data_IF_683021543824
#
_entry.id   IF_683021543824
#
_cell.length_a   1.000
_cell.length_b   1.000
_cell.length_c   1.000
_cell.angle_alpha   90.00
_cell.angle_beta   90.00
_cell.angle_gamma   90.00
#
_symmetry.space_group_name_H-M   'P 1'
#
loop_
_entity.id
_entity.type
_entity.pdbx_description
1 polymer ?
#
# COMPACT_ATOMS: atom_id res chain seq x y z
N UNK A 1 -20.89 -64.74 -26.07
CA UNK A 1 -20.29 -63.64 -25.95
C UNK A 1 -18.88 -63.37 -26.38
N UNK A 2 -18.35 -63.15 -27.13
CA UNK A 2 -16.80 -62.93 -27.83
C UNK A 2 -16.34 -61.62 -27.66
N UNK A 3 -15.98 -60.86 -26.03
CA UNK A 3 -15.08 -60.01 -26.03
C UNK A 3 -13.66 -60.14 -26.78
N UNK A 4 -13.86 -59.29 -28.02
CA UNK A 4 -12.49 -58.81 -28.90
C UNK A 4 -11.71 -58.38 -28.10
N UNK A 5 -10.42 -58.74 -28.12
CA UNK A 5 -8.76 -58.33 -27.70
C UNK A 5 -8.75 -56.83 -27.83
N UNK A 6 -9.60 -56.36 -28.82
CA UNK A 6 -9.49 -54.92 -29.80
C UNK A 6 -10.47 -54.23 -28.67
N UNK A 7 -11.12 -54.10 -28.22
CA UNK A 7 -12.05 -53.72 -26.73
C UNK A 7 -11.27 -53.01 -25.66
N UNK A 8 -9.83 -53.52 -25.56
CA UNK A 8 -8.77 -53.44 -24.78
C UNK A 8 -7.72 -52.69 -24.72
N UNK A 9 -7.63 -52.50 -25.88
CA UNK A 9 -7.04 -51.95 -26.38
C UNK A 9 -6.90 -49.84 -26.66
N UNK A 10 -8.19 -49.70 -26.91
CA UNK A 10 -8.63 -48.19 -26.60
C UNK A 10 -9.20 -47.68 -25.26
N UNK A 11 -9.89 -48.48 -24.36
CA UNK A 11 -9.92 -48.08 -23.08
C UNK A 11 -8.94 -47.33 -21.85
N UNK A 12 -7.70 -48.20 -22.80
CA UNK A 12 -6.36 -47.42 -21.92
C UNK A 12 -5.83 -45.99 -22.58
N UNK A 13 -6.18 -45.54 -23.77
CA UNK A 13 -6.17 -44.25 -24.47
C UNK A 13 -7.39 -43.14 -23.39
N UNK A 14 -8.22 -43.93 -23.28
CA UNK A 14 -8.99 -42.99 -22.34
C UNK A 14 -8.99 -42.99 -20.84
N UNK A 15 -8.22 -43.81 -20.19
CA UNK A 15 -8.04 -43.81 -18.93
C UNK A 15 -6.49 -42.41 -18.72
N UNK A 16 -5.90 -42.86 -19.65
CA UNK A 16 -4.81 -42.07 -19.55
C UNK A 16 -4.29 -40.72 -19.90
N UNK A 17 -5.68 -40.22 -21.14
CA UNK A 17 -6.33 -38.95 -21.51
C UNK A 17 -6.99 -38.28 -19.94
N UNK A 18 -7.89 -38.93 -19.40
CA UNK A 18 -8.43 -38.70 -18.39
C UNK A 18 -7.65 -37.88 -16.93
N UNK A 19 -6.71 -39.11 -17.14
CA UNK A 19 -5.71 -39.10 -16.09
C UNK A 19 -4.78 -37.79 -16.17
N UNK A 20 -4.23 -37.58 -17.33
CA UNK A 20 -3.37 -36.08 -18.08
C UNK A 20 -4.36 -34.70 -17.83
N UNK A 21 -5.96 -34.91 -17.81
CA UNK A 21 -6.37 -33.87 -17.80
C UNK A 21 -6.91 -33.68 -16.08
N UNK A 22 -6.90 -34.86 -15.18
CA UNK A 22 -7.35 -34.32 -13.74
C UNK A 22 -5.87 -33.95 -13.07
N UNK A 23 -4.78 -34.38 -14.01
CA UNK A 23 -3.41 -33.93 -13.28
C UNK A 23 -3.05 -32.11 -13.75
N UNK A 24 -3.40 -31.97 -14.78
CA UNK A 24 -3.53 -30.68 -15.49
C UNK A 24 -4.38 -29.80 -14.21
N UNK A 25 -5.76 -30.72 -14.51
CA UNK A 25 -6.63 -29.89 -13.66
C UNK A 25 -6.55 -28.93 -12.05
N UNK A 26 -5.78 -30.55 -11.65
CA UNK A 26 -5.17 -30.17 -10.06
C UNK A 26 -4.59 -29.25 -10.29
N UNK A 27 -3.16 -29.15 -11.37
CA UNK A 27 -2.27 -28.22 -11.20
C UNK A 27 -2.75 -26.77 -11.22
N UNK A 28 -3.81 -26.68 -12.37
CA UNK A 28 -4.48 -25.46 -12.36
C UNK A 28 -5.27 -24.58 -11.95
N UNK A 29 -5.76 -25.99 -10.71
CA UNK A 29 -7.14 -25.39 -9.87
C UNK A 29 -6.48 -25.37 -8.52
N UNK A 30 -5.76 -26.00 -8.36
CA UNK A 30 -5.27 -25.07 -6.46
C UNK A 30 -4.48 -23.57 -7.26
N UNK A 31 -3.68 -23.17 -8.00
CA UNK A 31 -4.20 -21.85 -7.86
C UNK A 31 -5.12 -20.72 -7.67
N UNK A 32 -5.55 -20.81 -6.35
CA UNK A 32 -6.46 -20.07 -5.04
C UNK A 32 -6.14 -18.76 -6.24
N UNK A 33 -6.88 -18.34 -6.60
CA UNK A 33 -6.61 -17.18 -7.36
C UNK A 33 -5.72 -15.45 -6.73
N UNK A 34 -4.73 -15.53 -6.82
CA UNK A 34 -3.70 -14.90 -6.73
C UNK A 34 -4.23 -13.70 -6.22
N UNK A 35 -5.16 -12.90 -5.99
CA UNK A 35 -5.40 -11.29 -6.16
C UNK A 35 -6.54 -11.50 -4.86
N UNK A 36 -6.04 -12.10 -4.01
CA UNK A 36 -6.90 -11.56 -2.39
C UNK A 36 -6.71 -10.49 -1.84
N UNK A 37 -5.77 -9.72 -2.79
CA UNK A 37 -5.21 -7.91 -2.37
C UNK A 37 -6.40 -7.18 -2.36
N UNK A 38 -6.43 -6.41 -1.57
CA UNK A 38 -7.46 -5.33 -1.36
C UNK A 38 -6.79 -4.22 -2.71
N UNK A 39 -8.23 -4.03 -2.97
CA UNK A 39 -8.26 -2.60 -4.06
C UNK A 39 -7.98 -1.40 -3.00
N UNK A 40 -7.29 -0.77 -3.23
CA UNK A 40 -6.79 0.46 -2.76
C UNK A 40 -7.95 1.55 -3.13
N UNK A 41 -8.56 2.39 -1.96
CA UNK A 41 -9.49 3.32 -2.36
C UNK A 41 -9.27 4.20 -3.58
N UNK A 42 -8.22 4.47 -3.44
CA UNK A 42 -7.35 5.00 -5.01
C UNK A 42 -7.28 4.58 -5.99
N UNK A 43 -7.61 3.22 -6.50
CA UNK A 43 -7.51 2.27 -7.70
C UNK A 43 -8.70 2.73 -8.14
N UNK A 44 -8.61 2.57 -10.08
CA UNK A 44 -7.37 2.93 -10.28
C UNK A 44 -6.79 4.24 -10.46
N UNK A 45 -7.73 5.01 -9.68
CA UNK A 45 -7.83 6.61 -10.72
C UNK A 45 -6.71 7.35 -9.97
N UNK A 46 -6.24 6.97 -8.90
CA UNK A 46 -4.95 8.38 -8.32
C UNK A 46 -3.81 6.83 -7.48
N UNK A 47 -3.79 5.97 -7.36
CA UNK A 47 -2.60 5.09 -7.07
C UNK A 47 -2.84 5.48 -5.38
N UNK A 48 -1.51 5.13 -5.20
CA UNK A 48 -0.86 5.55 -3.50
C UNK A 48 -0.70 6.62 -3.00
N UNK A 49 -0.92 7.85 -4.59
CA UNK A 49 -0.27 9.38 -3.88
C UNK A 49 -0.74 9.50 -5.15
N UNK A 50 -0.20 10.59 -6.13
CA UNK A 50 -0.64 11.29 -6.88
C UNK A 50 0.25 10.83 -8.06
N UNK A 51 -0.53 9.50 -8.32
CA UNK A 51 -0.61 8.99 -10.05
C UNK A 51 -1.10 9.52 -11.13
N UNK A 52 -1.58 10.18 -11.04
CA UNK A 52 -2.45 11.32 -12.24
C UNK A 52 -1.17 12.26 -12.83
N UNK A 53 -1.65 12.05 -14.21
CA UNK A 53 -0.60 12.92 -14.79
C UNK A 53 -0.82 13.99 -14.72
N UNK A 54 -0.63 15.08 -14.37
CA UNK A 54 -0.50 16.59 -14.36
C UNK A 54 -0.29 17.47 -15.58
N UNK A 55 -1.63 18.01 -16.36
CA UNK A 55 -0.95 19.29 -16.90
C UNK A 55 0.48 20.21 -17.32
N UNK A 56 0.62 20.54 -18.37
CA UNK A 56 2.14 21.03 -18.43
C UNK A 56 2.20 22.35 -17.50
N UNK A 57 2.81 22.57 -16.48
CA UNK A 57 3.14 23.62 -15.36
C UNK A 57 2.19 23.13 -13.81
N UNK A 58 1.63 22.29 -13.70
CA UNK A 58 1.53 21.73 -12.52
C UNK A 58 2.27 20.53 -11.80
N UNK A 59 2.49 20.81 -10.93
CA UNK A 59 3.41 20.00 -10.19
C UNK A 59 2.80 19.25 -8.63
N UNK A 60 3.09 18.35 -8.08
CA UNK A 60 2.64 18.04 -7.16
C UNK A 60 3.66 18.11 -5.63
N UNK A 61 2.99 18.15 -4.79
CA UNK A 61 4.05 17.89 -3.38
C UNK A 61 3.21 17.03 -2.05
N UNK A 62 3.65 16.56 -0.76
CA UNK A 62 3.59 16.16 -0.19
C UNK A 62 3.27 16.66 1.37
N UNK A 63 2.53 16.46 2.61
CA UNK A 63 2.78 16.47 3.37
C UNK A 63 3.13 15.27 4.28
N UNK A 64 3.75 15.04 4.31
CA UNK A 64 4.80 13.76 4.95
C UNK A 64 5.91 13.73 6.11
N UNK A 65 5.31 12.31 7.08
CA UNK A 65 6.32 11.94 8.20
C UNK A 65 7.71 11.10 7.73
N UNK A 66 8.11 11.85 7.86
CA UNK A 66 9.97 10.64 7.59
C UNK A 66 9.90 10.15 9.10
N UNK A 67 10.78 8.84 8.46
CA UNK A 67 11.28 8.22 9.74
C UNK A 67 12.88 9.07 10.30
N UNK A 68 13.30 9.77 9.50
CA UNK A 68 14.42 10.79 9.71
C UNK A 68 14.25 11.84 10.75
N UNK A 69 13.21 12.49 10.63
CA UNK A 69 12.35 13.64 10.77
C UNK A 69 11.49 13.17 12.02
N UNK A 70 10.73 12.12 12.29
CA UNK A 70 10.21 12.00 13.07
C UNK A 70 10.09 11.22 14.47
N UNK A 71 10.54 10.87 15.96
CA UNK A 71 10.76 10.00 16.40
C UNK A 71 9.96 8.56 16.45
N UNK A 72 10.33 7.90 15.13
CA UNK A 72 10.00 6.39 15.23
C UNK A 72 10.24 5.23 16.19
N UNK A 73 9.74 4.31 16.86
CA UNK A 73 10.11 3.50 17.84
C UNK A 73 11.25 2.38 17.63
N UNK A 74 12.21 2.21 17.63
CA UNK A 74 12.80 1.57 17.44
C UNK A 74 12.82 -0.12 17.18
N UNK A 75 11.69 -0.39 17.99
CA UNK A 75 10.64 -1.73 17.91
C UNK A 75 9.74 -1.96 16.17
N UNK A 76 9.27 -0.51 16.31
CA UNK A 76 8.46 -0.37 14.99
C UNK A 76 9.48 -0.63 13.84
N UNK A 77 10.71 0.02 13.83
CA UNK A 77 12.07 0.15 12.85
C UNK A 77 12.19 -1.76 12.15
N UNK A 78 12.46 -2.21 13.76
CA UNK A 78 13.15 -3.71 13.45
C UNK A 78 11.82 -4.37 13.02
N UNK A 79 10.52 -4.18 13.21
CA UNK A 79 9.60 -4.64 12.70
C UNK A 79 9.53 -4.82 11.07
N UNK A 80 9.48 -3.61 10.79
CA UNK A 80 9.43 -3.18 9.14
C UNK A 80 10.39 -3.58 8.44
N UNK A 81 11.81 -3.67 8.92
CA UNK A 81 12.62 -4.73 8.36
C UNK A 81 12.22 -6.06 8.35
N UNK A 82 11.92 -6.62 9.63
CA UNK A 82 11.49 -8.03 9.57
C UNK A 82 10.64 -8.46 8.31
N UNK A 83 9.53 -7.41 8.20
CA UNK A 83 8.32 -7.61 7.51
C UNK A 83 9.13 -7.53 5.92
N UNK A 84 9.78 -6.91 5.52
CA UNK A 84 10.43 -6.10 4.53
C UNK A 84 11.46 -7.60 4.18
N UNK A 85 12.27 -8.23 5.06
CA UNK A 85 12.96 -9.18 4.50
C UNK A 85 11.75 -10.50 4.09
N UNK A 86 11.16 -10.77 4.90
CA UNK A 86 10.03 -11.66 4.63
C UNK A 86 9.69 -12.03 2.81
N UNK A 87 9.40 -10.48 1.84
CA UNK A 87 9.06 -10.09 0.91
C UNK A 87 10.21 -10.57 0.03
N UNK A 88 11.56 -10.79 -0.17
CA UNK A 88 12.31 -11.16 -0.86
C UNK A 88 12.53 -13.35 -0.69
N UNK A 89 12.01 -13.60 0.40
CA UNK A 89 12.14 -14.96 0.62
C UNK A 89 10.63 -15.64 -0.67
N UNK A 90 9.97 -14.66 -1.06
CA UNK A 90 8.89 -14.89 -1.85
C UNK A 90 8.61 -14.60 -3.03
N UNK A 91 9.96 -14.12 -3.11
CA UNK A 91 10.19 -13.77 -4.88
C UNK A 91 10.64 -12.38 -4.84
N UNK A 92 11.33 -11.83 -6.09
CA UNK A 92 11.67 -10.64 -6.29
C UNK A 92 10.41 -9.20 -6.07
N UNK A 93 10.79 -8.25 -5.31
CA UNK A 93 9.92 -7.12 -4.80
C UNK A 93 10.52 -6.42 -6.17
N UNK A 94 9.66 -5.67 -6.33
CA UNK A 94 10.16 -4.34 -7.43
C UNK A 94 10.60 -3.16 -6.90
N UNK A 95 10.11 -3.10 -5.40
CA UNK A 95 11.06 -2.19 -4.71
C UNK A 95 10.87 -2.70 -3.03
N UNK A 96 11.62 -1.89 -2.52
CA UNK A 96 11.76 -2.24 -0.88
C UNK A 96 12.25 -1.19 0.06
N UNK A 97 11.20 -0.49 0.86
CA UNK A 97 11.64 1.04 1.30
C UNK A 97 12.66 0.75 2.38
N UNK A 98 12.91 0.12 2.82
CA UNK A 98 13.81 -0.26 4.20
C UNK A 98 15.18 -0.51 3.20
N UNK A 99 15.66 -0.84 2.45
CA UNK A 99 17.01 -1.25 1.49
C UNK A 99 17.75 0.16 0.30
N UNK A 100 16.12 1.17 -0.08
CA UNK A 100 16.74 2.22 -1.04
C UNK A 100 17.12 3.42 -0.07
N UNK A 101 18.26 3.99 0.07
CA UNK A 101 19.10 5.36 0.87
C UNK A 101 18.34 6.21 0.78
N UNK A 102 17.95 6.42 -0.51
CA UNK A 102 16.61 7.22 -0.99
C UNK A 102 15.35 7.37 -0.68
N UNK A 103 14.54 6.63 -0.16
CA UNK A 103 13.41 5.95 0.33
C UNK A 103 13.23 6.01 1.91
N UNK A 104 13.10 7.36 2.28
CA UNK A 104 12.89 7.33 4.11
C UNK A 104 11.58 6.63 4.21
N UNK A 105 11.33 5.79 5.58
CA UNK A 105 10.16 4.87 5.51
C UNK A 105 9.37 6.41 5.96
N UNK A 106 7.72 6.66 5.68
CA UNK A 106 7.20 7.74 5.82
C UNK A 106 5.74 7.09 5.69
N UNK A 107 4.92 8.09 6.63
CA UNK A 107 3.61 8.13 6.54
C UNK A 107 2.81 9.36 5.85
N UNK A 108 2.15 9.85 4.61
CA UNK A 108 1.82 11.06 4.30
C UNK A 108 0.26 11.14 4.59
N UNK A 109 0.10 12.35 5.32
CA UNK A 109 -0.82 12.66 6.00
C UNK A 109 -1.67 13.65 4.50
N UNK A 110 -1.31 13.74 3.68
CA UNK A 110 -1.72 14.50 2.53
C UNK A 110 -0.90 15.12 0.75
N UNK A 111 -1.62 14.23 0.22
CA UNK A 111 -0.85 14.61 -1.32
C UNK A 111 -1.61 16.30 -2.10
N UNK A 112 -0.57 17.10 -2.68
CA UNK A 112 -1.16 18.09 -2.92
C UNK A 112 -0.79 17.99 -4.48
N UNK A 113 -1.81 17.50 -5.58
CA UNK A 113 -1.59 16.67 -6.64
C UNK A 113 -2.25 17.59 -7.19
N UNK A 114 -1.51 18.18 -8.86
CA UNK A 114 -1.74 19.16 -9.60
C UNK A 114 -1.93 20.35 -9.19
N UNK A 115 -0.97 21.02 -8.49
CA UNK A 115 -1.28 22.65 -8.21
C UNK A 115 -0.32 22.94 -9.08
N UNK A 116 -0.34 24.55 -9.52
CA UNK A 116 0.76 25.44 -10.21
C UNK A 116 1.80 25.94 -8.93
N UNK A 117 3.15 25.92 -9.15
CA UNK A 117 4.12 26.34 -8.57
C UNK A 117 3.82 27.55 -7.75
N UNK A 118 2.70 28.53 -7.94
CA UNK A 118 2.20 29.63 -7.14
C UNK A 118 1.55 28.92 -6.08
N UNK A 119 0.36 28.32 -6.27
CA UNK A 119 -0.80 27.48 -5.30
C UNK A 119 0.77 26.59 -4.50
N UNK A 120 1.69 25.98 -4.82
CA UNK A 120 2.04 25.33 -4.34
C UNK A 120 2.99 26.17 -2.78
N UNK A 121 3.70 27.14 -3.28
CA UNK A 121 4.25 27.97 -2.58
C UNK A 121 3.37 28.48 -1.13
N UNK A 122 2.14 28.76 -2.13
CA UNK A 122 0.73 29.24 -0.94
C UNK A 122 0.03 28.23 -0.37
N UNK A 123 0.63 27.02 -0.24
CA UNK A 123 0.23 25.79 0.46
C UNK A 123 1.51 25.73 1.55
N UNK A 124 2.46 26.11 1.17
CA UNK A 124 3.71 25.38 2.18
C UNK A 124 3.82 27.25 2.75
N UNK A 125 3.01 27.97 2.79
CA UNK A 125 3.11 29.20 3.65
C UNK A 125 2.00 29.07 4.35
N UNK A 126 1.12 28.27 4.03
CA UNK A 126 -0.22 28.11 5.14
C UNK A 126 0.01 27.44 5.71
N UNK A 127 0.98 25.84 5.56
CA UNK A 127 1.08 24.64 6.19
C UNK A 127 2.37 25.43 7.44
N UNK A 128 2.73 26.20 7.26
CA UNK A 128 4.10 26.87 7.90
C UNK A 128 3.40 27.99 9.36
N UNK A 129 2.42 28.33 8.96
CA UNK A 129 1.31 29.25 9.75
C UNK A 129 0.45 28.21 10.59
N UNK A 130 0.05 27.10 10.24
CA UNK A 130 -0.98 26.29 10.44
C UNK A 130 -1.15 25.90 11.88
N UNK A 131 -1.98 25.91 12.64
CA UNK A 131 -1.97 25.58 14.11
C UNK A 131 -2.07 24.31 14.45
N UNK A 132 -0.70 23.48 14.33
CA UNK A 132 -0.54 22.31 14.49
C UNK A 132 -0.97 21.78 15.74
N UNK A 133 -1.47 20.57 15.88
CA UNK A 133 -1.93 19.98 17.15
C UNK A 133 -1.13 18.45 16.86
N UNK A 134 -0.73 17.55 18.37
CA UNK A 134 0.16 16.64 18.02
C UNK A 134 -1.15 15.13 18.05
N UNK A 135 -0.82 14.52 16.84
CA UNK A 135 -1.44 13.90 16.75
C UNK A 135 -0.88 12.48 17.28
N UNK A 136 -1.62 11.37 17.41
CA UNK A 136 -1.29 9.94 17.98
C UNK A 136 -1.21 9.17 16.42
N UNK A 137 -0.20 8.50 16.16
CA UNK A 137 -0.46 6.80 15.22
C UNK A 137 -0.17 6.04 15.72
N UNK A 138 -0.84 4.62 15.75
CA UNK A 138 -0.58 3.42 16.18
C UNK A 138 -0.93 2.48 14.61
N UNK A 139 -0.10 1.34 14.25
CA UNK A 139 -0.46 0.84 13.62
C UNK A 139 -0.72 -0.53 13.84
N UNK A 140 -1.41 -1.06 12.80
CA UNK A 140 -2.71 -2.07 12.49
C UNK A 140 -1.65 -3.37 12.42
N UNK A 141 -1.74 -3.38 10.68
CA UNK A 141 -1.53 -5.03 10.26
C UNK A 141 -1.11 -4.50 8.59
N UNK A 142 -0.20 -5.08 8.42
CA UNK A 142 0.07 -5.55 6.72
C UNK A 142 -1.20 -5.66 6.11
N UNK A 143 -0.87 -5.06 5.03
CA UNK A 143 -2.07 -5.42 3.75
C UNK A 143 -1.12 -5.03 2.27
N UNK A 144 -1.82 -6.32 1.45
CA UNK A 144 -1.33 -5.78 -0.18
C UNK A 144 -2.75 -5.07 -0.37
N UNK A 145 -2.03 -4.20 -1.12
CA UNK A 145 -2.78 -3.22 -1.74
C UNK A 145 -2.69 -2.89 -3.40
N UNK A 146 -3.72 -3.28 -4.11
CA UNK A 146 -3.50 -3.17 -5.37
C UNK A 146 -3.89 -1.33 -5.98
N UNK A 147 -2.75 -0.87 -6.34
CA UNK A 147 -2.32 0.32 -6.17
C UNK A 147 -2.02 0.47 -7.94
N UNK A 148 -1.71 -0.04 -8.80
CA UNK A 148 -1.77 -0.16 -10.54
C UNK A 148 -2.05 -1.70 -10.85
N UNK A 149 -2.28 -1.26 -12.40
CA UNK A 149 -2.64 -2.59 -12.98
C UNK A 149 -1.56 -3.70 -12.77
N UNK A 150 -0.33 -3.45 -12.86
CA UNK A 150 0.63 -4.30 -12.90
C UNK A 150 1.30 -4.52 -11.26
N UNK A 151 1.31 -3.58 -9.94
CA UNK A 151 2.18 -3.64 -9.31
C UNK A 151 0.69 -3.90 -8.09
N UNK A 152 1.61 -4.12 -6.86
CA UNK A 152 0.73 -4.51 -5.23
C UNK A 152 1.57 -3.22 -5.07
N UNK A 153 1.33 -2.66 -3.94
CA UNK A 153 1.99 -2.27 -2.65
C UNK A 153 1.52 -2.97 -1.62
N UNK A 154 2.76 -3.12 -0.30
CA UNK A 154 2.98 -4.11 0.61
C UNK A 154 2.87 -2.64 1.54
N UNK A 155 1.98 -2.38 1.93
CA UNK A 155 1.80 -1.37 3.43
C UNK A 155 0.96 -2.02 4.79
N UNK A 156 1.73 -1.24 5.43
CA UNK A 156 1.49 -1.24 7.12
C UNK A 156 0.14 0.35 7.50
N UNK A 157 -0.55 -0.44 7.79
CA UNK A 157 -1.92 0.13 8.27
C UNK A 157 -1.92 1.01 9.31
N UNK A 158 -1.86 2.26 9.73
CA UNK A 158 -2.84 2.89 10.81
C UNK A 158 -4.16 2.11 11.12
N UNK A 159 -3.97 1.78 12.49
CA UNK A 159 -5.08 1.49 13.39
C UNK A 159 -6.88 2.44 13.37
N UNK A 160 -7.73 2.44 13.77
CA UNK A 160 -9.08 2.62 12.94
C UNK A 160 -9.34 3.95 13.84
N UNK A 161 -8.35 4.40 15.03
CA UNK A 161 -8.99 5.89 16.08
C UNK A 161 -7.73 6.57 14.99
N UNK A 162 -6.24 6.05 14.56
CA UNK A 162 -5.34 6.89 14.11
C UNK A 162 -6.08 7.05 12.41
N UNK A 163 -6.84 6.72 11.66
CA UNK A 163 -7.20 6.53 10.72
C UNK A 163 -7.97 7.58 10.66
N UNK A 164 -9.15 7.64 11.53
CA UNK A 164 -10.01 9.12 11.75
C UNK A 164 -9.60 9.69 12.04
N UNK A 165 -8.25 9.92 13.04
CA UNK A 165 -8.06 11.62 13.87
C UNK A 165 -7.09 12.08 12.38
N UNK A 166 -6.40 11.18 11.78
CA UNK A 166 -5.29 11.85 10.78
C UNK A 166 -6.31 11.91 9.73
N UNK A 167 -7.20 11.51 9.18
CA UNK A 167 -8.35 11.96 8.32
C UNK A 167 -9.04 13.25 8.53
N UNK A 168 -9.52 13.11 9.75
CA UNK A 168 -10.12 14.37 9.99
C UNK A 168 -9.11 15.87 9.80
N UNK A 169 -7.79 15.62 10.87
CA UNK A 169 -7.11 16.77 10.48
C UNK A 169 -6.90 17.42 9.02
N UNK A 170 -6.68 16.18 8.12
CA UNK A 170 -6.22 17.00 6.59
C UNK A 170 -7.72 17.41 5.88
N UNK A 171 -9.04 17.06 6.40
CA UNK A 171 -10.20 17.60 6.05
C UNK A 171 -10.29 18.81 6.67
N UNK A 172 -9.80 19.13 8.19
CA UNK A 172 -9.81 20.42 8.58
C UNK A 172 -8.96 20.78 7.78
N UNK A 173 -7.32 20.96 7.43
CA UNK A 173 -6.78 21.60 7.04
C UNK A 173 -7.13 22.27 5.28
N UNK A 174 -7.96 20.67 4.98
CA UNK A 174 -8.60 21.19 3.66
C UNK A 174 -9.05 22.20 3.44
N UNK A 175 -10.04 22.50 4.36
CA UNK A 175 -11.37 23.07 4.86
C UNK A 175 -11.14 24.64 4.80
N UNK A 176 -10.05 24.68 5.75
CA UNK A 176 -9.10 26.01 5.88
C UNK A 176 -8.39 26.51 5.17
N UNK A 177 -7.75 25.58 4.21
CA UNK A 177 -6.70 26.13 2.81
C UNK A 177 -7.99 26.72 1.77
N UNK A 178 -9.32 25.80 1.51
CA UNK A 178 -10.54 26.56 0.71
C UNK A 178 -10.64 27.89 1.33
N UNK A 179 -11.22 28.26 2.63
CA UNK A 179 -11.74 29.01 2.92
C UNK A 179 -11.07 30.32 3.47
N UNK A 180 -9.69 30.06 3.87
CA UNK A 180 -9.25 30.96 4.10
C UNK A 180 -8.02 31.81 3.16
N UNK A 181 -7.44 30.80 2.47
CA UNK A 181 -6.40 31.09 0.92
C UNK A 181 -7.15 31.17 -0.07
N UNK A 182 -8.37 30.80 -0.74
CA UNK A 182 -9.53 30.28 -1.84
C UNK A 182 -8.48 29.66 -2.95
N UNK A 183 -7.94 28.97 -2.17
CA UNK A 183 -6.77 27.82 -2.70
C UNK A 183 -7.99 26.27 -2.96
N UNK A 184 -8.58 25.75 -4.35
CA UNK A 184 -9.19 24.62 -4.87
C UNK A 184 -8.72 23.47 -4.27
N UNK A 185 -9.48 22.52 -3.74
CA UNK A 185 -8.82 21.22 -3.20
C UNK A 185 -9.33 20.26 -4.78
N UNK A 186 -7.93 20.35 -5.16
CA UNK A 186 -7.83 19.37 -6.49
C UNK A 186 -8.81 17.86 -6.32
N UNK A 187 -7.97 17.04 -5.39
CA UNK A 187 -8.04 16.02 -5.11
C UNK A 187 -8.15 15.73 -3.74
N UNK A 188 -9.48 15.31 -2.93
CA UNK A 188 -9.04 15.89 -1.66
C UNK A 188 -9.07 14.05 -1.18
N UNK A 189 -8.38 14.44 0.57
CA UNK A 189 -7.63 13.17 0.82
C UNK A 189 -8.33 11.90 1.51
N UNK A 190 -9.35 12.22 1.46
CA UNK A 190 -10.81 11.21 1.62
C UNK A 190 -10.72 9.84 0.17
N UNK A 191 -10.38 10.61 -0.87
CA UNK A 191 -10.28 9.67 -2.34
C UNK A 191 -9.10 9.09 -2.28
N UNK A 192 -7.96 9.31 -1.92
CA UNK A 192 -6.70 9.07 -1.90
C UNK A 192 -6.66 7.77 -0.53
N UNK A 193 -5.33 6.57 -1.24
CA UNK A 193 -5.44 5.62 -0.28
C UNK A 193 -5.43 5.64 1.33
N UNK A 194 -5.78 5.35 2.10
CA UNK A 194 -5.95 5.29 3.48
C UNK A 194 -4.78 5.40 4.43
N UNK A 195 -4.76 6.36 5.26
CA UNK A 195 -3.14 6.98 5.94
C UNK A 195 -2.29 5.25 6.21
N UNK A 196 -1.06 5.10 5.86
CA UNK A 196 -0.25 3.80 6.00
C UNK A 196 0.98 4.30 5.89
N UNK A 197 2.05 3.52 5.80
CA UNK A 197 3.25 3.50 5.16
C UNK A 197 3.47 2.66 4.31
N UNK A 198 4.24 2.79 2.88
CA UNK A 198 4.51 1.95 2.11
C UNK A 198 5.84 0.72 2.45
N UNK A 199 5.81 0.29 2.83
CA UNK A 199 7.00 -0.93 2.90
C UNK A 199 7.55 -1.81 1.50
N UNK A 200 6.71 -1.67 0.38
CA UNK A 200 7.32 -2.09 -0.63
C UNK A 200 6.32 -2.26 -1.95
N UNK A 201 7.25 -2.76 -3.40
CA UNK A 201 6.12 -2.88 -4.23
C UNK A 201 6.40 -4.25 -4.80
N UNK A 202 5.49 -5.05 -5.48
CA UNK A 202 5.54 -5.86 -6.12
C UNK A 202 4.74 -6.26 -6.93
N UNK A 203 5.50 -7.47 -7.70
CA UNK A 203 4.54 -7.83 -9.31
C UNK A 203 3.15 -8.34 -8.53
N UNK A 204 1.91 -7.96 -9.12
CA UNK A 204 0.92 -8.26 -9.13
C UNK A 204 0.86 -9.80 -9.91
N UNK A 205 1.49 -10.38 -10.74
CA UNK A 205 1.17 -11.42 -11.93
C UNK A 205 2.03 -12.18 -11.31
N UNK A 206 3.09 -11.67 -10.65
CA UNK A 206 4.27 -13.02 -10.15
C UNK A 206 4.54 -13.28 -8.80
N UNK A 207 3.90 -12.38 -8.14
CA UNK A 207 4.41 -12.28 -6.27
C UNK A 207 3.14 -12.60 -6.08
N UNK A 208 3.43 -14.15 -4.77
CA UNK A 208 2.58 -13.85 -3.49
C UNK A 208 2.14 -13.19 -2.81
N UNK A 209 1.35 -12.05 -2.78
CA UNK A 209 1.40 -11.12 -2.26
C UNK A 209 0.59 -11.33 -0.76
N UNK A 210 -0.66 -11.39 -1.12
CA UNK A 210 -1.07 -12.14 0.02
C UNK A 210 -1.13 -13.60 1.04
N UNK A 211 -0.25 -14.15 0.47
CA UNK A 211 0.62 -15.15 1.29
C UNK A 211 1.66 -14.59 1.90
N UNK A 212 2.45 -13.78 1.29
CA UNK A 212 3.38 -13.47 2.29
C UNK A 212 2.67 -12.28 3.03
N UNK A 213 1.55 -11.67 2.70
CA UNK A 213 1.14 -10.69 4.07
C UNK A 213 0.65 -11.04 5.36
N UNK A 214 -0.04 -12.35 4.52
CA UNK A 214 -0.87 -13.43 5.75
C UNK A 214 0.35 -13.95 6.93
N UNK A 215 1.61 -14.55 6.48
CA UNK A 215 2.57 -14.84 7.09
C UNK A 215 2.98 -13.96 7.94
N UNK A 216 3.48 -13.41 7.92
CA UNK A 216 4.22 -11.95 8.19
C UNK A 216 3.00 -11.54 9.18
N UNK A 217 1.82 -11.10 9.05
CA UNK A 217 1.12 -10.69 9.75
C UNK A 217 0.71 -12.34 11.22
N UNK A 218 0.77 -13.21 10.82
CA UNK A 218 0.91 -14.14 11.70
C UNK A 218 2.39 -13.78 12.68
N UNK A 219 3.45 -13.66 12.45
CA UNK A 219 4.75 -12.96 13.02
C UNK A 219 4.31 -11.77 14.01
N UNK A 220 4.06 -10.56 13.31
CA UNK A 220 3.58 -9.42 13.84
C UNK A 220 2.23 -9.65 13.85
N UNK A 221 1.26 -9.76 15.01
CA UNK A 221 0.23 -9.86 15.07
C UNK A 221 -0.16 -8.48 14.96
N UNK A 222 -1.76 -8.13 14.73
CA UNK A 222 -2.08 -6.60 14.80
C UNK A 222 -2.20 -5.80 15.86
N UNK A 223 -1.74 -4.71 16.23
CA UNK A 223 -1.41 -3.63 17.01
C UNK A 223 -0.66 -4.25 17.70
N UNK A 224 0.36 -4.86 17.40
CA UNK A 224 1.67 -5.53 18.15
C UNK A 224 3.48 -4.79 17.17
N UNK A 225 2.78 -3.89 16.54
CA UNK A 225 3.96 -3.15 15.82
C UNK A 225 5.12 -2.31 16.29
N UNK A 226 4.66 -2.09 17.49
CA UNK A 226 5.51 -1.20 18.41
C UNK A 226 4.77 -0.80 19.75
N UNK A 227 5.11 -0.46 21.02
CA UNK A 227 4.15 -0.83 22.16
C UNK A 227 4.46 0.95 22.45
N UNK A 228 4.84 1.85 21.57
CA UNK A 228 4.90 2.82 22.46
C UNK A 228 4.17 3.90 21.45
N UNK A 229 3.41 5.20 22.10
CA UNK A 229 2.91 5.45 21.18
C UNK A 229 4.01 6.18 20.04
N UNK A 230 3.38 6.97 18.91
CA UNK A 230 4.42 7.27 18.18
C UNK A 230 2.97 9.21 17.96
N UNK A 231 3.92 10.13 18.46
CA UNK A 231 3.58 11.89 17.87
C UNK A 231 4.14 12.30 17.10
N UNK A 232 2.98 12.61 15.18
CA UNK A 232 3.07 13.00 14.89
C UNK A 232 2.68 14.95 15.12
N UNK A 233 4.07 15.65 14.93
CA UNK A 233 3.73 17.18 14.91
C UNK A 233 3.84 17.68 13.81
N UNK A 234 3.98 18.87 13.74
CA UNK A 234 4.67 19.49 12.45
C UNK A 234 5.69 18.97 11.59
N UNK A 235 5.16 18.58 10.25
CA UNK A 235 5.84 17.57 9.56
C UNK A 235 6.95 18.84 8.88
N UNK A 236 8.28 18.53 8.55
CA UNK A 236 9.10 18.91 7.80
C UNK A 236 8.54 19.78 6.96
N UNK A 237 8.50 21.27 6.16
CA UNK A 237 8.15 21.30 4.91
C UNK A 237 9.65 21.44 3.88
N UNK A 238 8.86 20.56 2.90
CA UNK A 238 10.04 20.73 2.02
C UNK A 238 9.72 20.75 0.11
#
# INVERSE_FOLDING_TARGET
MHFTIKDVHDNWKIITVCFIVAIVFIIFWKREPNDRCVLSEAYPSHGPGCNIKCSNGYEYSSLTFYNVTTNWPSELVTNMYKATNILEKYGKPVSIATKNQHSWLHVTLHYYCCYSKQELVRIEQFLDNYKWTTQEIVFDRMICAISHVDKISIVLMADAKSQYNLLKLATDIENEMKTKMNIPIRISRSKLQKIHMTLGVVSRTTFPAWTAVKVRNKEIPPNTWHNQTIFLTKPPIR
#
